data_IF_887175288868
#
_entry.id   IF_887175288868
#
_cell.length_a   1.000
_cell.length_b   1.000
_cell.length_c   1.000
_cell.angle_alpha   90.00
_cell.angle_beta   90.00
_cell.angle_gamma   90.00
#
_symmetry.space_group_name_H-M   'P 1'
#
loop_
_entity.id
_entity.type
_entity.pdbx_description
1 polymer ?
#
# COMPACT_ATOMS: atom_id res chain seq x y z
N UNK A 1 -12.50 -1.46 -7.18
CA UNK A 1 -12.83 -1.12 -6.24
C UNK A 1 -12.99 0.21 -6.07
N UNK A 2 -14.49 0.63 -5.70
CA UNK A 2 -14.65 2.21 -5.53
C UNK A 2 -14.27 2.57 -4.19
N UNK A 3 -13.48 3.70 -3.57
CA UNK A 3 -13.08 3.83 -1.99
C UNK A 3 -13.91 3.85 -1.29
N UNK A 4 -15.46 4.21 -1.22
CA UNK A 4 -16.50 3.35 -0.62
C UNK A 4 -16.40 2.30 -0.27
N UNK A 5 -16.15 1.25 -1.04
CA UNK A 5 -16.16 -0.34 -0.81
C UNK A 5 -14.96 -0.62 0.16
N UNK A 6 -13.63 0.41 -0.08
CA UNK A 6 -12.43 0.35 0.54
C UNK A 6 -12.72 0.67 1.63
N UNK A 7 -13.58 1.49 2.08
CA UNK A 7 -13.55 2.05 3.48
C UNK A 7 -14.44 0.87 4.60
N UNK A 8 -15.63 0.16 4.09
CA UNK A 8 -16.20 -0.55 4.49
C UNK A 8 -15.47 -1.76 4.99
N UNK A 9 -14.78 -2.37 3.66
CA UNK A 9 -13.54 -3.16 3.85
C UNK A 9 -12.68 -2.93 5.01
N UNK A 10 -12.18 -1.88 5.05
CA UNK A 10 -11.23 -1.49 6.57
C UNK A 10 -12.03 -1.58 7.54
N UNK A 11 -13.02 -1.57 7.77
CA UNK A 11 -14.19 -1.25 9.11
C UNK A 11 -14.41 -2.92 9.21
N UNK A 12 -14.60 -3.63 8.59
CA UNK A 12 -14.77 -5.25 8.64
C UNK A 12 -14.46 -6.22 9.37
N UNK A 13 -13.13 -5.77 9.85
CA UNK A 13 -12.32 -6.94 10.41
C UNK A 13 -10.78 -6.89 10.07
N UNK A 14 -10.24 -8.25 10.38
CA UNK A 14 -8.50 -8.51 10.56
C UNK A 14 -8.16 -7.80 9.25
N UNK A 15 -6.81 -7.24 9.50
CA UNK A 15 -6.34 -6.50 7.79
C UNK A 15 -4.89 -7.27 8.27
N UNK A 16 -4.27 -7.86 7.11
CA UNK A 16 -3.15 -9.02 7.42
C UNK A 16 -2.00 -8.05 6.15
N UNK A 17 -0.64 -7.95 6.70
CA UNK A 17 0.30 -7.33 6.37
C UNK A 17 2.32 -8.72 5.83
N UNK A 18 1.47 -9.22 5.70
CA UNK A 18 2.73 -10.28 4.82
C UNK A 18 4.00 -9.73 4.69
N UNK A 19 4.49 -10.59 5.31
CA UNK A 19 6.15 -10.16 4.71
C UNK A 19 6.46 -10.45 3.13
N UNK A 20 7.17 -10.19 2.39
CA UNK A 20 8.09 -10.35 1.59
C UNK A 20 8.85 -11.34 1.61
N UNK A 21 8.81 -12.13 0.39
CA UNK A 21 9.85 -13.63 0.46
C UNK A 21 11.03 -13.12 -0.09
N UNK A 22 12.23 -13.28 -0.17
CA UNK A 22 13.47 -13.06 -1.05
C UNK A 22 14.05 -14.37 -0.71
N UNK A 23 14.74 -15.05 -1.96
CA UNK A 23 15.36 -16.05 -2.08
C UNK A 23 17.01 -15.81 -1.41
N UNK A 24 17.98 -16.40 -1.50
CA UNK A 24 19.29 -16.23 -1.03
C UNK A 24 20.44 -15.38 -1.47
N UNK A 25 20.00 -14.80 -2.50
CA UNK A 25 20.71 -13.66 -3.45
C UNK A 25 20.10 -12.33 -2.85
N UNK A 26 18.52 -12.45 -2.31
CA UNK A 26 17.96 -11.35 -1.91
C UNK A 26 17.02 -10.81 -3.23
N UNK A 27 16.69 -11.68 -3.86
CA UNK A 27 15.77 -11.19 -5.04
C UNK A 27 14.21 -11.65 -4.68
N UNK A 28 13.76 -10.85 -5.13
CA UNK A 28 11.96 -11.28 -4.93
C UNK A 28 11.66 -12.91 -5.74
N UNK A 29 11.30 -13.78 -4.51
CA UNK A 29 10.63 -14.85 -4.67
C UNK A 29 9.48 -15.40 -5.10
N UNK A 30 8.79 -15.06 -6.12
CA UNK A 30 7.10 -15.29 -6.74
C UNK A 30 6.13 -16.39 -5.47
N UNK A 31 7.09 -17.19 -6.03
CA UNK A 31 6.90 -19.13 -5.96
C UNK A 31 6.67 -19.39 -4.45
N UNK A 32 7.53 -18.76 -3.31
CA UNK A 32 6.78 -19.02 -2.06
C UNK A 32 6.36 -17.95 -1.02
N UNK A 33 6.18 -16.67 -1.92
CA UNK A 33 5.37 -15.83 -1.52
C UNK A 33 4.13 -15.82 -1.82
N UNK A 34 3.52 -16.53 -3.26
CA UNK A 34 2.16 -17.46 -3.38
C UNK A 34 2.22 -18.36 -2.67
N UNK A 35 2.38 -19.45 -2.18
CA UNK A 35 2.23 -20.43 -1.47
C UNK A 35 2.01 -19.89 0.26
N UNK A 36 2.13 -18.33 0.63
CA UNK A 36 2.44 -17.66 1.95
C UNK A 36 0.75 -17.53 1.59
N UNK A 37 0.64 -16.52 0.64
CA UNK A 37 -0.40 -15.96 0.14
C UNK A 37 -2.27 -17.20 0.30
N UNK A 38 -1.48 -18.12 -0.47
CA UNK A 38 -2.54 -18.79 -0.18
C UNK A 38 -2.87 -19.87 0.95
N UNK A 39 -1.99 -19.74 1.61
CA UNK A 39 -2.09 -20.61 2.78
C UNK A 39 -2.74 -18.79 4.40
N UNK A 40 -2.35 -17.87 3.80
CA UNK A 40 -3.17 -16.80 4.92
C UNK A 40 -4.20 -16.59 4.55
N UNK A 41 -5.23 -16.53 3.21
CA UNK A 41 -6.23 -16.53 2.40
C UNK A 41 -7.32 -17.08 3.17
N UNK A 42 -7.28 -18.49 3.93
CA UNK A 42 -8.48 -19.19 4.92
C UNK A 42 -8.71 -18.55 6.29
N UNK A 43 -7.34 -17.95 6.97
CA UNK A 43 -7.63 -17.30 7.82
C UNK A 43 -8.82 -16.05 8.07
N UNK A 44 -9.51 -15.65 7.10
CA UNK A 44 -10.57 -14.48 7.04
C UNK A 44 -10.24 -13.53 7.44
N UNK A 45 -8.86 -12.54 6.65
CA UNK A 45 -8.66 -11.15 6.81
C UNK A 45 -9.36 -10.57 5.62
N UNK A 46 -9.78 -9.32 6.21
CA UNK A 46 -10.84 -8.38 5.20
C UNK A 46 -10.13 -8.05 3.80
N UNK A 47 -8.76 -7.80 4.23
CA UNK A 47 -7.38 -7.24 3.28
C UNK A 47 -6.05 -7.56 3.50
N UNK A 48 -5.58 -7.33 2.49
CA UNK A 48 -3.88 -8.20 2.57
C UNK A 48 -3.16 -6.79 2.18
N UNK A 49 -2.33 -6.22 2.76
CA UNK A 49 -1.55 -5.19 2.64
C UNK A 49 -0.24 -5.75 1.95
N UNK A 50 0.00 -5.72 0.69
CA UNK A 50 1.11 -6.15 -0.21
C UNK A 50 2.23 -4.96 -0.38
N UNK A 51 3.61 -5.19 -0.07
CA UNK A 51 4.66 -4.61 -0.11
C UNK A 51 4.08 -3.19 0.72
N UNK A 52 3.64 -3.60 2.17
CA UNK A 52 4.09 -2.48 3.46
C UNK A 52 5.06 -2.53 4.13
N UNK A 53 4.63 -1.79 5.44
CA UNK A 53 6.09 -1.92 6.62
C UNK A 53 6.60 -2.94 6.50
N UNK A 54 5.35 -3.65 7.15
CA UNK A 54 6.42 -5.31 7.29
C UNK A 54 6.72 -6.71 6.26
N UNK A 55 5.89 -6.25 4.72
CA UNK A 55 6.60 -6.23 3.21
C UNK A 55 7.45 -5.57 2.83
N UNK A 56 8.64 -4.63 4.01
CA UNK A 56 9.99 -4.41 3.40
C UNK A 56 9.83 -3.60 2.32
N UNK A 57 8.49 -2.79 2.04
CA UNK A 57 8.31 -1.63 1.02
C UNK A 57 9.51 -0.74 0.98
N UNK A 58 10.24 -0.21 1.55
CA UNK A 58 11.61 0.56 2.01
C UNK A 58 13.01 0.53 1.08
N UNK A 59 12.75 -1.17 1.29
CA UNK A 59 13.69 -2.09 0.62
C UNK A 59 13.67 -2.54 -1.04
N UNK A 60 12.46 -2.68 -1.51
CA UNK A 60 11.95 -2.64 -2.68
C UNK A 60 12.82 -1.72 -4.00
N UNK A 61 13.55 -2.51 -4.84
CA UNK A 61 14.06 -2.07 -5.77
C UNK A 61 13.51 -1.97 -7.16
N UNK A 62 13.83 -0.98 -8.25
CA UNK A 62 13.76 -1.73 -9.35
C UNK A 62 12.43 -2.01 -9.75
N UNK A 63 11.91 -3.36 -10.03
CA UNK A 63 11.06 -3.81 -11.09
C UNK A 63 10.44 -4.67 -9.68
N UNK A 64 10.74 -5.23 -8.78
CA UNK A 64 10.61 -6.22 -7.75
C UNK A 64 9.18 -5.23 -7.06
N UNK A 65 8.91 -4.24 -6.75
CA UNK A 65 7.69 -3.61 -6.55
C UNK A 65 6.46 -4.05 -7.53
N UNK A 66 6.38 -3.94 -8.54
CA UNK A 66 5.85 -3.99 -9.46
C UNK A 66 5.22 -6.06 -9.83
N UNK A 67 6.11 -6.59 -9.16
CA UNK A 67 6.73 -8.31 -9.20
C UNK A 67 5.60 -8.84 -7.98
N UNK A 68 5.83 -7.35 -6.69
CA UNK A 68 5.08 -8.24 -5.42
C UNK A 68 3.57 -8.02 -5.61
N UNK A 69 3.86 -6.37 -6.06
CA UNK A 69 1.97 -6.22 -6.04
C UNK A 69 1.18 -7.31 -7.16
N UNK A 70 1.56 -7.49 -8.56
CA UNK A 70 1.06 -8.01 -9.38
C UNK A 70 0.83 -9.85 -9.07
N UNK A 71 1.99 -10.07 -7.90
CA UNK A 71 1.88 -11.37 -7.44
C UNK A 71 0.86 -12.11 -6.42
N UNK A 72 0.61 -10.46 -5.73
CA UNK A 72 -0.41 -10.22 -4.76
C UNK A 72 -1.67 -10.44 -5.37
N UNK A 73 -1.82 -9.52 -6.03
CA UNK A 73 -3.29 -9.64 -7.03
C UNK A 73 -3.72 -10.36 -7.90
N UNK A 74 -2.86 -11.24 -8.48
CA UNK A 74 -3.14 -12.19 -9.23
C UNK A 74 -3.63 -13.46 -7.88
N UNK A 75 -2.92 -13.76 -7.26
CA UNK A 75 -2.95 -14.89 -6.38
C UNK A 75 -4.43 -14.73 -5.56
N UNK A 76 -4.61 -13.82 -5.19
CA UNK A 76 -5.35 -13.21 -4.25
C UNK A 76 -6.74 -12.81 -4.60
N UNK A 77 -7.08 -12.98 -6.15
CA UNK A 77 -8.15 -12.51 -7.21
C UNK A 77 -9.32 -13.31 -6.96
N UNK A 78 -10.51 -12.74 -6.45
CA UNK A 78 -11.75 -12.99 -5.27
C UNK A 78 -12.08 -13.35 -4.73
N UNK A 79 -11.07 -13.47 -4.28
CA UNK A 79 -10.56 -13.85 -2.45
C UNK A 79 -10.31 -12.79 -1.78
N UNK A 80 -9.45 -11.90 -1.45
CA UNK A 80 -9.42 -10.73 -0.83
C UNK A 80 -9.06 -9.68 -1.29
N UNK A 81 -9.21 -8.37 -1.18
CA UNK A 81 -8.77 -7.17 -1.66
C UNK A 81 -7.30 -6.60 -1.41
N UNK A 82 -6.52 -6.42 -2.38
CA UNK A 82 -5.02 -5.96 -1.55
C UNK A 82 -4.85 -4.48 -2.02
N UNK A 83 -3.98 -3.87 -0.65
CA UNK A 83 -3.80 -2.76 -0.82
C UNK A 83 -2.43 -2.88 -0.87
N UNK A 84 -1.92 -1.57 -1.81
CA UNK A 84 -0.47 -1.94 -1.79
C UNK A 84 0.17 -0.73 -1.18
N UNK A 85 1.60 -0.68 -0.16
CA UNK A 85 2.09 0.33 -0.23
C UNK A 85 2.31 1.55 -1.19
N UNK A 86 2.84 2.24 -1.13
CA UNK A 86 3.32 3.54 -1.59
C UNK A 86 3.72 5.03 -0.98
N UNK A 87 4.73 5.24 -0.86
CA UNK A 87 5.95 6.47 -0.16
C UNK A 87 7.06 7.17 -0.77
N UNK A 88 7.62 7.54 0.51
CA UNK A 88 8.87 8.40 -0.34
C UNK A 88 8.33 9.65 -0.85
N UNK A 89 9.38 10.69 -1.65
CA UNK A 89 9.29 11.48 -2.05
C UNK A 89 7.43 10.99 -3.32
N UNK A 90 6.97 12.97 -3.18
CA UNK A 90 5.47 13.05 -3.71
C UNK A 90 5.53 11.84 -5.26
N UNK A 91 6.40 12.29 -6.16
CA UNK A 91 6.54 11.86 -7.45
C UNK A 91 6.58 9.97 -7.89
N UNK A 92 7.75 9.78 -7.19
CA UNK A 92 7.59 8.10 -6.27
C UNK A 92 6.40 7.80 -5.62
N UNK A 93 5.67 8.54 -4.66
CA UNK A 93 4.71 7.59 -3.79
C UNK A 93 3.22 7.83 -5.64
N UNK A 94 3.34 8.91 -6.15
CA UNK A 94 1.98 8.82 -7.06
C UNK A 94 2.78 8.21 -8.10
N UNK A 95 4.18 8.00 -8.91
CA UNK A 95 4.27 6.62 -9.34
C UNK A 95 3.82 4.86 -9.19
N UNK A 96 4.22 5.05 -7.96
CA UNK A 96 3.85 3.85 -6.67
C UNK A 96 2.33 3.63 -7.29
N UNK A 97 1.66 4.47 -6.55
CA UNK A 97 0.38 4.31 -6.70
C UNK A 97 -0.56 4.11 -7.66
N UNK A 98 -0.26 4.38 -9.18
CA UNK A 98 -0.47 4.43 -10.58
C UNK A 98 -0.41 3.03 -10.86
N UNK A 99 0.64 2.30 -10.44
CA UNK A 99 1.54 1.13 -10.87
C UNK A 99 0.84 -0.01 -10.34
N UNK A 100 0.43 0.47 -8.80
CA UNK A 100 -0.74 -0.63 -8.05
C UNK A 100 -1.57 -0.31 -8.23
N UNK A 101 -2.71 0.74 -9.04
CA UNK A 101 -3.42 1.00 -9.70
C UNK A 101 -3.90 -0.14 -11.10
N UNK A 102 -2.86 0.13 -11.99
CA UNK A 102 -2.31 -0.42 -13.26
C UNK A 102 -2.47 -2.19 -12.74
N UNK A 103 -2.01 -2.20 -11.92
CA UNK A 103 -1.96 -3.74 -12.11
C UNK A 103 -2.75 -4.52 -11.13
N UNK A 104 -3.67 -3.55 -10.51
CA UNK A 104 -5.06 -3.94 -10.25
C UNK A 104 -5.44 -4.09 -8.69
N UNK A 105 -4.56 -3.52 -7.84
CA UNK A 105 -4.61 -3.11 -6.40
C UNK A 105 -6.28 -2.63 -5.82
N UNK A 106 -6.53 -2.62 -5.02
CA UNK A 106 -7.76 -1.64 -4.15
C UNK A 106 -7.60 -0.73 -3.57
N UNK A 107 -6.71 -0.11 -3.37
CA UNK A 107 -6.36 0.92 -2.90
C UNK A 107 -4.49 0.97 -2.88
N UNK A 108 -4.60 2.11 -1.96
CA UNK A 108 -2.99 2.57 -1.07
C UNK A 108 -2.97 3.05 -0.05
N UNK A 109 -1.71 2.13 0.76
CA UNK A 109 -1.56 2.70 2.33
C UNK A 109 -0.07 3.71 1.80
N UNK A 110 -0.39 4.71 2.22
CA UNK A 110 0.37 6.14 2.20
C UNK A 110 1.31 5.95 3.17
N UNK A 111 2.86 5.65 3.24
CA UNK A 111 3.72 5.41 3.57
C UNK A 111 4.27 6.93 4.00
N UNK A 112 4.64 7.65 4.64
CA UNK A 112 5.66 8.37 5.23
C UNK A 112 6.71 9.17 4.12
N UNK A 113 6.66 10.21 3.43
CA UNK A 113 7.46 10.74 2.58
C UNK A 113 8.83 10.68 2.74
N UNK A 114 10.21 10.93 2.27
CA UNK A 114 11.29 10.48 2.19
C UNK A 114 11.72 11.94 3.25
N UNK A 115 12.72 11.16 4.31
CA UNK A 115 13.64 11.84 5.40
C UNK A 115 13.05 13.16 5.70
N UNK A 116 12.95 14.30 5.07
CA UNK A 116 12.91 15.49 5.82
C UNK A 116 11.53 15.83 6.65
N UNK A 117 11.37 16.88 7.24
CA UNK A 117 10.38 17.14 8.13
C UNK A 117 10.08 18.21 7.29
N UNK A 118 8.09 18.21 7.45
CA UNK A 118 7.43 18.91 6.25
C UNK A 118 6.67 19.75 7.33
N UNK A 119 5.67 21.06 6.89
CA UNK A 119 5.25 21.52 7.72
C UNK A 119 3.54 21.35 7.02
N UNK A 120 2.52 21.31 7.75
CA UNK A 120 1.46 20.68 7.90
C UNK A 120 0.60 21.45 5.89
N UNK A 121 1.14 22.33 5.02
CA UNK A 121 0.95 22.81 4.06
C UNK A 121 1.38 21.64 3.11
N UNK A 122 2.22 21.34 3.57
CA UNK A 122 3.54 20.62 2.50
C UNK A 122 2.94 19.39 2.80
N UNK A 123 2.28 18.57 4.33
CA UNK A 123 2.23 16.89 4.33
C UNK A 123 0.72 16.90 3.13
N UNK A 124 -0.44 18.21 3.52
CA UNK A 124 -1.46 18.19 2.82
C UNK A 124 -1.59 18.35 1.22
N UNK A 125 -0.51 18.81 0.94
CA UNK A 125 -0.17 18.37 -0.48
C UNK A 125 0.45 17.71 -0.86
N UNK A 126 1.99 17.46 -0.52
CA UNK A 126 1.88 15.89 -0.52
C UNK A 126 0.68 14.87 -0.95
N UNK A 127 -0.04 14.77 0.20
CA UNK A 127 -1.16 13.69 0.33
C UNK A 127 -2.53 13.88 -0.88
N UNK A 128 -2.83 15.10 -0.96
CA UNK A 128 -3.65 15.97 -2.07
C UNK A 128 -3.43 14.84 -3.36
N UNK A 129 -1.90 15.17 -4.20
CA UNK A 129 -1.22 15.28 -5.30
C UNK A 129 -1.43 13.77 -5.09
N UNK A 130 -1.01 12.51 -3.86
CA UNK A 130 -1.08 11.27 -4.30
C UNK A 130 -2.67 10.59 -4.74
N UNK A 131 -3.49 11.45 -3.54
CA UNK A 131 -5.12 11.05 -3.66
C UNK A 131 -5.90 11.43 -5.25
N UNK A 132 -5.31 12.86 -6.10
CA UNK A 132 -5.88 12.86 -7.39
C UNK A 132 -5.50 11.74 -8.49
N UNK A 133 -4.13 11.49 -8.39
CA UNK A 133 -3.37 10.78 -8.89
C UNK A 133 -3.69 9.33 -9.28
N UNK A 134 -4.79 8.77 -8.72
CA UNK A 134 -5.66 7.12 -9.06
C UNK A 134 -6.84 7.64 -8.43
N UNK A 135 -7.59 6.97 -8.84
CA UNK A 135 -8.91 6.36 -8.76
C UNK A 135 -9.63 5.83 -7.91
N UNK A 136 -9.02 4.59 -7.52
CA UNK A 136 -9.15 4.12 -5.75
C UNK A 136 -8.75 4.97 -4.53
N UNK A 137 -9.05 4.00 -3.43
CA UNK A 137 -8.82 4.95 -2.24
C UNK A 137 -7.88 4.39 -1.79
N UNK A 138 -7.18 5.82 -0.75
CA UNK A 138 -5.96 6.14 -0.67
C UNK A 138 -6.42 6.20 1.34
N UNK A 139 -5.03 5.31 1.44
CA UNK A 139 -5.29 5.21 3.28
C UNK A 139 -3.79 6.26 3.88
N UNK A 140 -4.26 6.96 4.22
CA UNK A 140 -2.72 7.83 5.44
C UNK A 140 -1.99 7.04 6.16
N UNK A 141 -0.88 7.26 6.17
CA UNK A 141 0.00 6.59 7.66
C UNK A 141 0.29 7.70 8.17
N UNK A 142 -0.48 7.67 9.44
CA UNK A 142 0.40 8.98 10.34
C UNK A 142 1.24 8.26 11.57
N UNK A 143 2.52 8.49 11.17
CA UNK A 143 3.72 7.92 11.42
C UNK A 143 5.15 8.62 11.32
N UNK A 144 6.02 8.27 11.97
CA UNK A 144 7.07 9.72 11.65
C UNK A 144 7.41 10.78 11.75
N UNK A 145 7.87 11.01 10.51
CA UNK A 145 7.71 12.72 10.15
C UNK A 145 6.58 13.22 9.49
N UNK A 146 5.57 11.91 9.08
CA UNK A 146 4.21 12.53 8.74
C UNK A 146 3.37 12.61 10.03
N UNK A 147 3.44 13.61 10.18
CA UNK A 147 1.96 13.70 11.76
C UNK A 147 1.25 14.76 11.21
N UNK A 148 0.11 14.44 10.53
CA UNK A 148 -1.20 15.41 10.21
C UNK A 148 -1.74 15.40 11.23
N UNK A 149 -2.28 16.68 11.55
CA UNK A 149 -3.45 16.88 12.45
C UNK A 149 -4.79 16.30 11.80
N UNK A 150 -5.65 16.38 12.85
CA UNK A 150 -7.27 16.30 13.14
C UNK A 150 -7.87 17.46 11.70
N UNK A 151 -7.17 18.70 11.75
CA UNK A 151 -7.71 19.42 11.32
C UNK A 151 -7.32 19.43 9.84
N UNK A 152 -5.59 18.71 9.47
CA UNK A 152 -5.41 18.64 8.35
C UNK A 152 -6.20 17.63 7.58
N UNK A 153 -6.59 16.67 8.63
CA UNK A 153 -7.39 15.29 8.08
C UNK A 153 -8.41 15.67 7.46
N UNK A 154 -9.37 16.88 8.00
CA UNK A 154 -10.56 17.04 7.64
C UNK A 154 -10.39 18.00 6.43
N UNK A 155 -9.47 18.40 5.91
CA UNK A 155 -9.10 19.43 4.83
C UNK A 155 -9.22 18.19 3.60
N UNK A 156 -8.99 16.77 4.13
CA UNK A 156 -8.47 16.09 3.02
C UNK A 156 -9.36 15.61 2.55
N UNK A 157 -10.55 15.16 3.85
CA UNK A 157 -11.52 14.19 3.81
C UNK A 157 -12.47 14.65 2.80
#
# INVERSE_FOLDING_TARGET
>A
MHPQELKTTMGSGLLSFPITDFDANGDFRPSTYIKRLEWLAPYGATALFAAGGTGEYFSLVGAEYSQVIKTAVDTCRGVVPIIAGAGGPTRMAIAHAQEAERLGAHGVLLLPHYLTEAGQEGLIEHVAQVCNSVKFGVIVYNRDRTKLTPNSLAILA
#
